data_IF_415789500132
#
_entry.id   IF_415789500132
#
_cell.length_a   1.000
_cell.length_b   1.000
_cell.length_c   1.000
_cell.angle_alpha   90.00
_cell.angle_beta   90.00
_cell.angle_gamma   90.00
#
_symmetry.space_group_name_H-M   'P 1'
#
loop_
_entity.id
_entity.type
_entity.pdbx_description
1 polymer ?
#
# COMPACT_ATOMS: atom_id res chain seq x y z
N UNK A 1 36.44 -4.12 -25.56
CA UNK A 1 35.00 -4.00 -25.17
C UNK A 1 35.13 -2.45 -24.18
N UNK A 2 34.43 -1.34 -24.91
CA UNK A 2 34.52 0.00 -23.94
C UNK A 2 33.86 0.10 -23.08
N UNK A 3 34.27 1.11 -22.12
CA UNK A 3 33.96 1.27 -20.77
C UNK A 3 31.91 1.47 -21.23
N UNK A 4 31.79 1.91 -22.03
CA UNK A 4 30.23 1.93 -22.63
C UNK A 4 29.52 0.99 -22.78
N UNK A 5 30.13 -0.16 -23.38
CA UNK A 5 29.43 -1.46 -23.13
C UNK A 5 28.92 -1.92 -21.74
N UNK A 6 29.59 -1.50 -20.94
CA UNK A 6 29.83 -1.98 -19.88
C UNK A 6 28.83 -1.13 -18.42
N UNK A 7 28.38 0.16 -18.94
CA UNK A 7 27.33 1.03 -18.37
C UNK A 7 26.49 0.13 -19.10
N UNK A 8 26.14 0.62 -20.67
CA UNK A 8 24.85 -0.39 -21.23
C UNK A 8 24.70 -1.54 -20.64
N UNK A 9 25.52 -2.31 -20.47
CA UNK A 9 24.96 -3.78 -20.15
C UNK A 9 24.78 -3.70 -18.86
N UNK A 10 24.60 -2.48 -17.66
CA UNK A 10 24.79 -2.60 -16.49
C UNK A 10 23.23 -1.78 -16.51
N UNK A 11 22.86 -0.97 -17.38
CA UNK A 11 21.63 -0.32 -17.16
C UNK A 11 20.72 -1.56 -17.84
N UNK A 12 20.96 -2.52 -18.81
CA UNK A 12 19.85 -3.51 -19.34
C UNK A 12 19.94 -4.42 -18.80
N UNK A 13 20.64 -4.35 -17.43
CA UNK A 13 20.56 -5.64 -16.69
C UNK A 13 20.95 -5.74 -14.95
N UNK A 14 20.32 -4.08 -14.50
CA UNK A 14 19.82 -4.27 -13.71
C UNK A 14 18.49 -5.31 -13.33
N UNK A 15 18.96 -6.35 -12.74
CA UNK A 15 18.27 -7.31 -12.42
C UNK A 15 16.62 -7.00 -12.36
N UNK A 16 15.60 -7.27 -13.13
CA UNK A 16 14.33 -7.08 -13.46
C UNK A 16 13.78 -8.45 -12.67
N UNK A 17 13.88 -8.75 -11.49
CA UNK A 17 13.33 -10.20 -10.90
C UNK A 17 11.63 -10.24 -10.95
N UNK A 18 11.24 -10.87 -12.10
CA UNK A 18 9.83 -10.41 -12.34
C UNK A 18 9.53 -11.18 -11.61
N UNK A 19 7.96 -10.83 -11.04
CA UNK A 19 6.84 -10.29 -10.62
C UNK A 19 6.63 -12.16 -9.45
N UNK A 20 7.18 -12.60 -8.39
CA UNK A 20 6.54 -13.77 -7.73
C UNK A 20 5.71 -13.94 -6.66
N UNK A 21 4.50 -14.20 -7.12
CA UNK A 21 3.18 -14.40 -6.02
C UNK A 21 3.62 -14.81 -4.83
N UNK A 22 3.54 -13.97 -2.95
CA UNK A 22 3.67 -14.32 -2.36
C UNK A 22 2.12 -15.02 -2.21
N UNK A 23 2.28 -16.52 -1.21
CA UNK A 23 1.33 -16.82 -0.48
C UNK A 23 0.60 -16.32 0.62
N UNK A 24 -0.47 -15.33 0.81
CA UNK A 24 -0.53 -14.35 1.66
C UNK A 24 -2.16 -14.95 2.69
N UNK A 25 -1.59 -15.23 4.20
CA UNK A 25 -3.09 -15.85 4.56
C UNK A 25 -3.14 -14.80 6.14
N UNK A 26 -4.08 -14.81 6.22
CA UNK A 26 -5.11 -13.56 7.34
C UNK A 26 -5.88 -14.30 8.13
N UNK A 27 -4.74 -15.47 8.72
CA UNK A 27 -6.20 -16.79 9.45
C UNK A 27 -6.49 -16.03 11.27
N UNK A 28 -5.63 -14.96 11.45
CA UNK A 28 -5.91 -14.15 12.60
C UNK A 28 -5.83 -12.75 12.58
N UNK A 29 -6.81 -12.38 12.65
CA UNK A 29 -7.54 -10.74 12.64
C UNK A 29 -7.65 -10.12 14.30
N UNK A 30 -6.66 -9.32 14.30
CA UNK A 30 -6.90 -8.95 15.67
C UNK A 30 -7.61 -7.07 15.25
N UNK A 31 -8.96 -6.87 15.59
CA UNK A 31 -9.29 -5.94 15.88
C UNK A 31 -8.96 -5.32 17.13
N UNK A 32 -8.42 -4.02 17.06
CA UNK A 32 -8.36 -3.04 18.06
C UNK A 32 -9.47 -1.43 17.52
N UNK A 33 -9.97 -1.41 18.74
CA UNK A 33 -10.78 -0.53 18.74
C UNK A 33 -11.08 0.53 19.70
N UNK A 34 -11.13 1.87 19.89
CA UNK A 34 -11.83 2.84 21.07
C UNK A 34 -13.56 2.50 21.63
N UNK A 35 -13.30 1.78 21.32
CA UNK A 35 -15.03 1.20 21.31
C UNK A 35 -14.84 0.19 22.63
N UNK A 36 -16.43 -0.21 22.48
CA UNK A 36 -16.31 -0.94 23.75
C UNK A 36 -17.82 -1.25 23.85
N UNK A 37 -18.01 -3.02 24.49
CA UNK A 37 -19.48 -3.16 24.39
C UNK A 37 -20.06 -3.49 23.04
N UNK A 38 -21.08 -3.06 22.95
CA UNK A 38 -22.27 -3.18 21.76
C UNK A 38 -21.54 -2.24 20.78
N UNK A 39 -21.22 -1.64 20.87
CA UNK A 39 -20.44 -0.60 19.53
C UNK A 39 -18.74 -1.36 19.20
N UNK A 40 -18.39 -2.15 19.74
CA UNK A 40 -17.09 -2.80 19.41
C UNK A 40 -17.53 -3.97 18.46
N UNK A 41 -18.70 -4.97 19.40
CA UNK A 41 -19.29 -5.94 18.44
C UNK A 41 -19.91 -5.43 16.85
N UNK A 42 -20.45 -4.39 17.06
CA UNK A 42 -21.11 -3.30 15.92
C UNK A 42 -19.59 -3.15 14.50
N UNK A 43 -19.12 -2.64 14.94
CA UNK A 43 -17.58 -2.26 14.45
C UNK A 43 -17.04 -3.17 13.48
N UNK A 44 -16.65 -4.75 14.64
CA UNK A 44 -16.41 -5.90 14.23
C UNK A 44 -16.57 -6.72 12.90
N UNK A 45 -18.24 -6.27 13.22
CA UNK A 45 -18.96 -6.86 12.35
C UNK A 45 -18.94 -5.95 10.90
N UNK A 46 -19.34 -5.11 11.02
CA UNK A 46 -19.20 -4.15 9.74
C UNK A 46 -18.24 -4.25 8.80
N UNK A 47 -16.59 -4.49 10.13
CA UNK A 47 -15.10 -4.72 9.01
C UNK A 47 -15.26 -6.07 8.45
N UNK A 48 -15.71 -7.43 9.48
CA UNK A 48 -15.91 -8.59 8.66
C UNK A 48 -16.50 -8.26 7.09
N UNK A 49 -17.80 -7.64 7.18
CA UNK A 49 -18.45 -7.25 6.04
C UNK A 49 -17.31 -6.92 4.79
N UNK A 50 -17.33 -5.57 5.61
CA UNK A 50 -16.36 -4.93 4.21
C UNK A 50 -14.97 -5.60 3.91
N UNK A 51 -13.99 -6.73 4.59
CA UNK A 51 -13.50 -7.55 4.49
C UNK A 51 -13.84 -8.79 3.27
N UNK A 52 -15.56 -9.22 3.34
CA UNK A 52 -15.91 -9.63 2.45
C UNK A 52 -15.72 -10.99 2.50
N UNK A 53 -15.52 -11.52 3.29
CA UNK A 53 -15.46 -12.74 3.88
C UNK A 53 -13.83 -13.48 3.66
N UNK A 54 -12.98 -12.85 3.75
CA UNK A 54 -11.44 -13.63 3.76
C UNK A 54 -11.34 -14.93 4.09
N UNK A 55 -12.28 -15.19 4.80
CA UNK A 55 -12.47 -16.84 5.02
C UNK A 55 -14.02 -17.31 5.20
N UNK A 56 -14.12 -18.49 4.19
CA UNK A 56 -15.24 -19.43 4.70
C UNK A 56 -15.56 -20.80 5.77
N UNK A 57 -14.63 -20.21 7.07
CA UNK A 57 -13.99 -20.50 8.42
C UNK A 57 -15.09 -20.82 9.49
N UNK A 58 -15.27 -21.66 9.72
CA UNK A 58 -16.89 -22.17 10.88
C UNK A 58 -16.17 -21.67 12.33
N UNK A 59 -15.22 -20.65 12.03
CA UNK A 59 -14.39 -20.03 13.67
C UNK A 59 -14.60 -18.54 13.16
N UNK A 60 -14.95 -17.46 13.62
CA UNK A 60 -14.95 -16.35 13.59
C UNK A 60 -13.43 -16.14 13.61
N UNK A 61 -12.44 -15.71 12.34
CA UNK A 61 -11.13 -15.40 12.66
C UNK A 61 -10.79 -14.01 13.51
N UNK A 62 -11.33 -13.01 13.98
CA UNK A 62 -11.44 -12.09 14.50
C UNK A 62 -11.41 -12.21 15.96
N UNK A 63 -10.39 -11.63 16.06
CA UNK A 63 -10.38 -11.57 17.81
C UNK A 63 -10.72 -9.52 18.26
N UNK A 64 -10.92 -9.05 19.20
CA UNK A 64 -10.92 -7.82 19.38
C UNK A 64 -10.79 -7.54 20.94
N UNK A 65 -9.45 -6.22 20.41
CA UNK A 65 -9.49 -5.27 21.55
C UNK A 65 -9.91 -4.61 21.88
N UNK A 66 -10.68 -4.09 22.79
CA UNK A 66 -11.79 -2.78 23.35
C UNK A 66 -11.52 -1.92 23.79
N UNK A 67 -11.69 -0.57 23.69
CA UNK A 67 -11.08 0.65 24.27
C UNK A 67 -10.35 0.54 25.75
N UNK A 68 -11.61 0.01 26.64
CA UNK A 68 -11.38 -0.27 28.03
C UNK A 68 -10.33 -1.37 28.50
N UNK A 69 -9.36 -2.34 27.65
CA UNK A 69 -8.93 -3.21 28.02
C UNK A 69 -7.52 -2.78 27.91
N UNK A 70 -6.86 -1.25 27.24
CA UNK A 70 -5.34 -0.49 27.05
C UNK A 70 -5.77 0.74 27.80
N UNK A 71 -5.02 1.30 28.10
CA UNK A 71 -4.78 2.77 28.73
C UNK A 71 -3.66 3.14 27.69
N UNK A 72 -2.63 2.99 27.55
CA UNK A 72 -1.62 3.36 26.77
C UNK A 72 -0.77 2.39 25.89
N UNK A 73 0.34 3.19 25.00
CA UNK A 73 0.76 2.05 24.07
C UNK A 73 1.46 0.88 24.51
N UNK A 74 1.97 0.50 25.77
CA UNK A 74 2.86 -0.72 26.32
C UNK A 74 1.71 -1.20 26.31
N UNK A 75 0.57 -1.05 27.00
CA UNK A 75 -0.70 -2.17 27.32
C UNK A 75 -0.87 -2.79 26.02
N UNK A 76 -1.27 -2.33 24.60
CA UNK A 76 -1.75 -2.48 23.37
C UNK A 76 -0.62 -2.96 23.01
N UNK A 77 0.62 -2.93 22.64
CA UNK A 77 1.46 -3.87 22.01
C UNK A 77 1.78 -4.98 23.13
N UNK A 78 1.63 -5.36 24.23
CA UNK A 78 1.71 -6.62 24.77
C UNK A 78 0.50 -7.33 24.35
N UNK A 79 -0.68 -6.29 24.88
CA UNK A 79 -1.68 -7.39 23.62
C UNK A 79 -2.02 -8.12 22.38
N UNK A 80 -0.99 -7.22 21.50
CA UNK A 80 -0.75 -7.68 20.22
C UNK A 80 0.37 -8.47 20.26
N UNK A 81 1.41 -8.59 20.94
CA UNK A 81 2.28 -9.64 21.22
C UNK A 81 1.60 -11.02 21.21
N UNK A 82 0.64 -10.61 22.31
CA UNK A 82 -0.12 -11.99 23.09
C UNK A 82 -0.53 -12.58 22.02
N UNK A 83 -1.37 -11.83 20.77
CA UNK A 83 -2.21 -12.33 20.05
C UNK A 83 -1.90 -12.77 18.82
N UNK A 84 -0.18 -12.80 18.68
CA UNK A 84 -0.31 -12.84 17.50
C UNK A 84 -0.62 -13.21 15.64
N UNK A 85 -1.19 -11.64 15.78
CA UNK A 85 -2.03 -11.77 14.15
C UNK A 85 -1.33 -11.30 12.89
N UNK A 86 -2.01 -11.95 12.37
CA UNK A 86 -1.63 -11.87 10.56
C UNK A 86 -1.98 -10.48 10.37
N UNK A 87 -3.21 -9.52 10.56
CA UNK A 87 -3.40 -8.90 10.24
C UNK A 87 -3.79 -7.57 11.34
N UNK A 88 -3.74 -6.73 11.77
CA UNK A 88 -4.13 -5.57 12.34
C UNK A 88 -5.32 -4.72 12.11
N UNK A 89 -7.00 -4.56 12.42
CA UNK A 89 -7.42 -3.66 11.63
C UNK A 89 -7.62 -2.67 13.06
N UNK A 90 -7.43 -1.77 12.94
CA UNK A 90 -7.68 -0.58 13.49
C UNK A 90 -8.10 0.76 13.10
N UNK A 91 -8.88 1.71 13.97
CA UNK A 91 -8.84 2.79 13.65
C UNK A 91 -8.02 3.93 13.70
N UNK A 92 -8.23 5.11 13.11
CA UNK A 92 -7.66 6.12 12.57
C UNK A 92 -7.96 6.74 14.39
N UNK A 93 -6.13 7.89 14.55
CA UNK A 93 -6.56 8.23 15.90
C UNK A 93 -7.12 7.59 16.68
N UNK A 94 -6.50 6.25 17.28
CA UNK A 94 -6.92 5.09 18.48
C UNK A 94 -6.88 6.21 19.64
N UNK A 95 -7.85 5.74 20.20
CA UNK A 95 -7.93 6.73 21.42
C UNK A 95 -7.30 8.43 21.37
N UNK A 96 -7.77 9.50 20.02
CA UNK A 96 -6.95 10.49 20.01
C UNK A 96 -8.75 11.31 21.06
N UNK A 97 -8.27 11.88 21.31
CA UNK A 97 -9.46 13.13 22.12
C UNK A 97 -10.03 13.58 20.86
N UNK A 98 -8.97 13.59 19.89
CA UNK A 98 -10.17 14.61 18.75
C UNK A 98 -9.99 13.72 17.35
N UNK A 99 -11.01 12.39 17.73
CA UNK A 99 -10.88 11.33 16.03
C UNK A 99 -10.95 11.59 15.09
N UNK A 100 -11.13 13.00 14.27
CA UNK A 100 -10.45 13.87 13.41
C UNK A 100 -9.12 14.66 13.01
N UNK A 101 -8.59 14.28 13.97
CA UNK A 101 -7.09 15.35 13.67
C UNK A 101 -6.18 15.18 12.58
N UNK A 102 -6.50 16.06 11.53
CA UNK A 102 -5.89 15.79 10.22
C UNK A 102 -4.45 15.65 9.87
N UNK A 103 -3.77 15.63 11.19
CA UNK A 103 -2.44 15.78 11.06
C UNK A 103 -1.34 15.18 11.48
N UNK A 104 -1.84 13.80 11.93
CA UNK A 104 -1.71 12.97 12.76
C UNK A 104 -2.21 11.59 12.75
N UNK A 105 -1.35 10.25 12.16
CA UNK A 105 -2.57 9.04 12.72
C UNK A 105 -2.54 8.84 14.23
N UNK A 106 -2.15 9.43 15.15
CA UNK A 106 -2.20 9.11 16.54
C UNK A 106 -0.98 8.53 16.96
N UNK A 107 -0.78 8.72 18.55
CA UNK A 107 0.33 7.92 19.03
C UNK A 107 0.35 6.03 18.62
N UNK A 108 -0.66 5.82 18.90
CA UNK A 108 -1.06 4.11 18.92
C UNK A 108 -0.64 3.48 17.88
N UNK A 109 -1.33 4.47 16.22
CA UNK A 109 -1.31 4.14 15.02
C UNK A 109 0.59 4.54 14.78
N UNK A 110 1.29 5.15 14.80
CA UNK A 110 2.18 5.91 14.67
C UNK A 110 3.21 4.52 15.53
N UNK A 111 2.92 4.40 16.36
CA UNK A 111 3.96 3.05 17.56
C UNK A 111 3.83 1.80 16.69
N UNK A 112 2.64 1.36 16.44
CA UNK A 112 2.21 0.04 15.57
C UNK A 112 3.03 0.23 14.43
N UNK A 113 2.83 0.96 13.49
CA UNK A 113 3.66 0.86 12.10
C UNK A 113 5.26 1.03 12.40
N UNK A 114 5.32 1.23 13.55
CA UNK A 114 6.79 1.60 13.53
C UNK A 114 7.43 0.35 14.33
N UNK A 115 7.00 -0.46 15.31
CA UNK A 115 7.54 -1.78 15.87
C UNK A 115 7.04 -2.74 15.24
N UNK A 116 5.64 -3.12 15.10
CA UNK A 116 5.21 -4.25 14.52
C UNK A 116 5.30 -4.64 12.87
N UNK A 117 5.46 -5.98 12.93
CA UNK A 117 5.81 -6.21 11.40
C UNK A 117 4.48 -6.86 10.98
N UNK A 118 3.70 -7.09 11.39
CA UNK A 118 2.17 -7.13 10.81
C UNK A 118 1.57 -6.29 10.36
N UNK A 119 1.02 -6.12 9.22
CA UNK A 119 -0.15 -5.67 8.56
C UNK A 119 -0.55 -4.96 9.49
N UNK A 120 -1.08 -3.42 9.12
CA UNK A 120 -1.77 -2.51 9.47
C UNK A 120 -2.68 -1.84 9.15
N UNK A 121 -4.26 -2.43 8.73
CA UNK A 121 -5.59 -1.68 8.24
C UNK A 121 -6.16 -0.80 8.95
N UNK A 122 -5.82 0.17 8.22
CA UNK A 122 -6.28 1.42 8.69
C UNK A 122 -8.01 1.73 8.03
N UNK A 123 -8.67 1.94 9.26
CA UNK A 123 -9.95 2.05 9.23
C UNK A 123 -10.48 3.14 9.35
N UNK A 124 -11.57 3.70 8.15
CA UNK A 124 -12.29 5.38 8.83
C UNK A 124 -13.07 4.94 9.79
N UNK A 125 -13.51 5.98 10.60
CA UNK A 125 -14.00 5.94 11.64
C UNK A 125 -15.68 6.06 11.28
N UNK A 126 -16.29 6.65 10.08
CA UNK A 126 -17.12 6.38 9.23
C UNK A 126 -18.04 4.70 9.09
N UNK A 127 -18.57 4.55 10.26
CA UNK A 127 -19.45 3.03 9.68
C UNK A 127 -20.08 2.92 8.01
N UNK A 128 -19.72 3.52 6.93
CA UNK A 128 -20.08 3.24 5.64
C UNK A 128 -19.40 2.94 4.99
N UNK A 129 -19.13 1.82 5.14
CA UNK A 129 -17.67 1.31 4.54
C UNK A 129 -18.53 0.13 3.35
N UNK A 130 -18.05 0.44 2.12
CA UNK A 130 -18.60 -0.79 1.12
C UNK A 130 -17.48 -1.86 1.13
N UNK A 131 -18.05 -3.09 0.60
CA UNK A 131 -17.22 -4.35 -0.14
C UNK A 131 -15.95 -3.85 -0.97
N UNK A 132 -14.94 -4.43 -0.52
CA UNK A 132 -13.38 -4.07 -1.09
C UNK A 132 -13.70 -4.73 -1.98
N UNK A 133 -13.76 -3.72 -3.27
CA UNK A 133 -13.74 -4.61 -4.51
C UNK A 133 -12.61 -4.04 -5.77
N UNK A 134 -12.56 -2.71 -5.46
CA UNK A 134 -11.00 -1.81 -5.98
C UNK A 134 -9.85 -1.88 -5.27
N UNK A 135 -8.67 -2.46 -4.87
CA UNK A 135 -7.94 -1.94 -4.64
C UNK A 135 -6.37 -1.37 -5.01
N UNK A 136 -5.92 -0.72 -4.69
CA UNK A 136 -4.64 -0.22 -5.66
C UNK A 136 -3.54 -0.41 -4.77
N UNK A 137 -1.85 -0.44 -5.26
CA UNK A 137 -1.31 -0.93 -4.82
C UNK A 137 -0.39 0.59 -5.04
N UNK A 138 0.53 1.18 -3.90
CA UNK A 138 1.30 2.20 -3.95
C UNK A 138 2.67 2.00 -3.12
N UNK A 139 3.43 2.73 -3.79
CA UNK A 139 5.27 2.69 -3.10
C UNK A 139 5.80 3.43 -3.95
N UNK A 140 7.23 4.26 -3.39
CA UNK A 140 7.55 4.69 -4.01
C UNK A 140 8.45 4.11 -4.97
N UNK A 141 8.54 2.69 -5.04
CA UNK A 141 9.08 1.79 -6.15
C UNK A 141 8.19 0.66 -6.18
N UNK A 142 7.99 0.44 -7.46
CA UNK A 142 6.93 -0.59 -7.35
C UNK A 142 7.43 -2.15 -8.40
N UNK A 143 8.27 -1.61 -8.60
CA UNK A 143 9.20 -2.85 -8.93
C UNK A 143 9.90 -3.85 -8.31
N UNK A 144 9.87 -5.13 -8.70
CA UNK A 144 10.35 -5.85 -7.46
C UNK A 144 9.99 -6.14 -6.55
N UNK A 145 8.70 -5.27 -5.80
CA UNK A 145 7.81 -5.51 -4.87
C UNK A 145 6.89 -6.39 -5.03
N UNK A 146 7.53 -7.29 -4.44
CA UNK A 146 6.55 -8.74 -4.35
C UNK A 146 5.50 -8.78 -3.38
N UNK A 147 5.89 -8.51 -2.31
CA UNK A 147 5.31 -8.66 -1.25
C UNK A 147 4.04 -7.24 -1.12
N UNK A 148 3.84 -6.15 -1.33
CA UNK A 148 2.77 -5.57 -1.81
C UNK A 148 2.03 -5.47 -2.35
N UNK A 149 2.34 -6.58 -4.04
CA UNK A 149 1.37 -6.48 -5.34
C UNK A 149 0.40 -8.03 -4.42
N UNK A 150 1.28 -8.92 -3.60
CA UNK A 150 1.08 -10.27 -3.33
C UNK A 150 -0.59 -9.76 -2.15
N UNK A 151 0.11 -9.02 -1.65
CA UNK A 151 -1.23 -8.50 -0.14
C UNK A 151 -2.40 -8.12 -0.70
N UNK A 152 -2.14 -7.01 -1.73
CA UNK A 152 -3.35 -6.01 -2.47
C UNK A 152 -4.01 -7.40 -3.71
N UNK A 153 -3.89 -8.25 -3.98
CA UNK A 153 -4.17 -9.16 -4.98
C UNK A 153 -4.73 -10.18 -3.90
N UNK A 154 -4.15 -10.54 -2.81
CA UNK A 154 -5.54 -11.53 -1.74
C UNK A 154 -6.65 -10.57 -1.10
N UNK A 155 -6.35 -9.20 -0.76
CA UNK A 155 -7.59 -8.06 -0.62
C UNK A 155 -8.43 -8.00 -1.73
N UNK A 156 -8.16 -8.38 -2.89
CA UNK A 156 -8.98 -7.67 -4.12
C UNK A 156 -10.10 -9.07 -4.49
N UNK A 157 -11.40 -8.42 -3.98
CA UNK A 157 -12.65 -9.77 -4.18
C UNK A 157 -12.71 -10.38 -5.35
N UNK A 158 -13.28 -11.56 -5.46
CA UNK A 158 -13.54 -12.05 -6.59
C UNK A 158 -14.64 -10.58 -7.60
N UNK A 159 -14.20 -10.75 -9.04
CA UNK A 159 -15.13 -9.78 -9.62
C UNK A 159 -14.59 -7.94 -9.57
N UNK A 160 -13.70 -8.13 -8.59
CA UNK A 160 -12.62 -6.98 -8.73
C UNK A 160 -11.65 -6.60 -9.06
N UNK A 161 -11.12 -5.31 -9.04
CA UNK A 161 -9.77 -4.94 -9.45
C UNK A 161 -8.81 -4.35 -8.86
N UNK A 162 -7.52 -4.97 -9.13
CA UNK A 162 -6.33 -4.96 -8.39
C UNK A 162 -5.66 -3.55 -9.28
N UNK A 163 -5.71 -2.44 -9.23
CA UNK A 163 -4.75 -0.98 -10.04
C UNK A 163 -3.30 -1.30 -9.04
N UNK A 164 -2.48 -1.51 -10.08
CA UNK A 164 -1.10 -0.92 -9.80
C UNK A 164 -0.32 0.16 -10.38
N UNK A 165 -0.68 0.99 -9.78
CA UNK A 165 -0.09 2.60 -9.66
C UNK A 165 1.14 2.75 -9.84
N UNK A 166 2.07 3.55 -10.46
CA UNK A 166 3.53 4.33 -10.30
C UNK A 166 2.85 5.21 -10.68
N UNK A 167 3.38 6.31 -9.87
CA UNK A 167 3.80 7.90 -10.12
C UNK A 167 5.20 8.14 -10.20
N UNK A 168 6.03 8.25 -11.41
CA UNK A 168 7.36 8.91 -11.04
C UNK A 168 6.97 10.53 -10.87
N UNK A 169 8.06 11.10 -10.25
CA UNK A 169 8.16 12.41 -9.86
C UNK A 169 8.94 13.28 -10.75
N UNK A 170 7.90 14.22 -11.23
CA UNK A 170 7.66 15.56 -12.23
C UNK A 170 8.75 16.10 -12.01
N UNK A 171 8.98 16.62 -10.85
CA UNK A 171 10.13 17.42 -10.37
C UNK A 171 11.26 17.05 -10.03
N UNK A 172 11.59 15.82 -10.30
CA UNK A 172 12.21 14.90 -9.42
C UNK A 172 13.27 15.17 -11.00
N UNK A 173 12.22 14.56 -12.04
CA UNK A 173 12.51 14.42 -13.49
C UNK A 173 12.47 15.74 -14.46
N UNK A 174 12.52 16.92 -14.08
CA UNK A 174 12.95 17.79 -14.58
C UNK A 174 13.92 18.52 -14.15
N UNK A 175 14.11 18.46 -12.74
CA UNK A 175 15.59 18.92 -11.60
C UNK A 175 16.70 18.00 -12.39
N UNK A 176 16.52 16.11 -13.12
CA UNK A 176 17.42 15.96 -13.51
C UNK A 176 17.45 16.29 -15.46
N UNK A 177 16.86 16.62 -15.80
CA UNK A 177 16.72 17.26 -17.65
C UNK A 177 17.62 18.70 -17.41
N UNK A 178 17.30 19.44 -16.20
CA UNK A 178 17.77 20.86 -15.80
C UNK A 178 19.59 20.73 -15.59
N UNK A 179 19.60 19.15 -15.30
CA UNK A 179 21.42 19.83 -15.29
C UNK A 179 21.89 19.07 -15.91
N UNK A 180 21.23 17.88 -16.56
CA UNK A 180 22.05 17.02 -18.25
C UNK A 180 22.07 18.41 -19.14
N UNK A 181 21.39 19.12 -19.22
CA UNK A 181 21.17 20.46 -19.94
C UNK A 181 22.49 21.31 -19.76
N UNK A 182 23.23 21.32 -18.73
CA UNK A 182 24.69 22.36 -18.33
C UNK A 182 25.74 21.77 -19.12
N UNK A 183 25.37 20.17 -19.58
CA UNK A 183 26.75 19.28 -20.34
C UNK A 183 26.73 19.57 -21.74
N UNK A 184 27.52 20.62 -22.34
CA UNK A 184 27.33 21.29 -24.00
C UNK A 184 27.40 19.94 -25.12
N UNK A 185 28.21 18.69 -24.07
CA UNK A 185 27.98 17.52 -25.64
C UNK A 185 26.68 16.64 -25.72
N UNK A 186 25.64 17.19 -24.71
CA UNK A 186 24.05 16.15 -24.64
C UNK A 186 23.23 17.00 -25.22
N UNK A 187 22.62 16.23 -26.26
CA UNK A 187 21.05 16.72 -26.94
C UNK A 187 20.12 16.71 -25.50
N UNK A 188 19.83 17.50 -24.86
CA UNK A 188 19.08 17.56 -23.82
C UNK A 188 17.17 17.06 -24.08
N UNK A 189 17.18 17.55 -25.42
CA UNK A 189 15.81 16.92 -25.77
C UNK A 189 15.88 14.89 -26.42
N UNK A 190 16.93 14.99 -26.97
CA UNK A 190 17.16 13.71 -27.27
C UNK A 190 16.93 13.00 -25.84
N UNK A 191 17.93 13.48 -24.89
CA UNK A 191 18.16 12.84 -23.57
C UNK A 191 16.72 12.83 -22.59
N UNK A 192 16.08 13.92 -22.87
CA UNK A 192 14.95 13.95 -22.23
C UNK A 192 14.23 12.74 -22.35
N UNK A 193 13.92 12.30 -23.86
CA UNK A 193 12.78 11.82 -24.31
C UNK A 193 13.26 10.36 -23.82
N UNK A 194 14.88 9.93 -24.53
CA UNK A 194 15.01 8.53 -23.95
C UNK A 194 15.24 8.29 -22.45
N UNK A 195 15.44 9.31 -21.56
CA UNK A 195 15.17 8.75 -19.63
C UNK A 195 13.83 8.97 -19.53
N UNK A 196 12.65 9.90 -19.83
CA UNK A 196 11.58 9.35 -19.45
C UNK A 196 11.08 7.80 -19.67
N UNK A 197 11.36 7.52 -20.97
CA UNK A 197 10.85 6.49 -21.94
C UNK A 197 11.75 5.16 -20.59
N UNK A 198 12.92 5.00 -20.41
CA UNK A 198 13.49 4.25 -19.69
C UNK A 198 13.07 4.62 -18.52
N UNK A 199 12.76 5.46 -17.65
CA UNK A 199 12.25 5.60 -16.16
C UNK A 199 10.94 4.48 -16.17
N UNK A 200 9.94 4.96 -16.87
CA UNK A 200 8.57 4.17 -16.84
C UNK A 200 8.66 3.08 -17.78
N UNK A 201 9.63 2.49 -18.19
CA UNK A 201 9.79 0.65 -18.82
C UNK A 201 9.93 0.05 -17.64
N UNK A 202 10.77 0.38 -16.77
CA UNK A 202 11.03 -0.61 -15.38
C UNK A 202 9.57 -1.18 -14.95
N UNK A 203 9.15 -0.24 -14.31
CA UNK A 203 7.60 -0.31 -13.36
C UNK A 203 6.70 -0.71 -14.75
N UNK A 204 6.64 -0.41 -16.26
CA UNK A 204 5.70 -1.13 -16.97
C UNK A 204 5.81 -2.79 -17.25
N UNK A 205 7.33 -3.17 -17.08
CA UNK A 205 7.89 -4.55 -17.74
C UNK A 205 7.44 -5.05 -16.11
N UNK A 206 7.13 -4.54 -15.22
CA UNK A 206 7.28 -5.27 -13.74
C UNK A 206 5.63 -5.55 -13.64
N UNK A 207 4.70 -4.57 -14.13
CA UNK A 207 3.22 -4.52 -13.81
C UNK A 207 3.05 -5.73 -14.88
N UNK A 208 3.54 -5.52 -15.70
CA UNK A 208 3.04 -6.63 -17.15
C UNK A 208 3.77 -8.29 -16.83
N UNK A 209 4.49 -8.36 -16.15
CA UNK A 209 5.01 -9.48 -15.05
C UNK A 209 4.10 -10.04 -14.04
N UNK A 210 3.16 -9.34 -13.24
CA UNK A 210 2.15 -9.72 -12.34
C UNK A 210 1.16 -9.99 -13.07
N UNK A 211 0.12 -8.72 -14.40
CA UNK A 211 -0.53 -9.10 -14.92
C UNK A 211 -0.68 -11.15 -15.60
N UNK A 212 0.26 -11.45 -15.96
CA UNK A 212 1.26 -12.37 -16.68
C UNK A 212 0.88 -14.00 -16.04
N UNK A 213 1.26 -13.19 -14.76
CA UNK A 213 1.37 -14.54 -13.38
C UNK A 213 -0.44 -14.91 -13.02
N UNK A 214 -0.86 -13.53 -12.89
CA UNK A 214 -2.44 -13.78 -12.39
C UNK A 214 -2.96 -14.31 -13.33
N UNK A 215 -3.23 -13.89 -14.83
CA UNK A 215 -3.81 -14.43 -15.57
C UNK A 215 -3.76 -16.00 -16.19
N UNK A 216 -2.51 -16.57 -15.44
CA UNK A 216 -1.99 -17.70 -15.54
C UNK A 216 -3.02 -19.02 -14.00
N UNK A 217 -3.21 -17.79 -13.25
CA UNK A 217 -3.88 -18.59 -11.98
C UNK A 217 -5.30 -19.17 -12.48
N UNK A 218 -5.62 -20.69 -12.33
CA UNK A 218 -7.07 -20.86 -12.63
C UNK A 218 -8.07 -20.20 -11.72
N UNK A 219 -8.06 -19.73 -10.31
CA UNK A 219 -8.74 -18.88 -9.72
C UNK A 219 -8.42 -17.60 -9.67
N UNK A 220 -8.03 -16.76 -10.84
CA UNK A 220 -7.98 -15.45 -10.74
C UNK A 220 -10.03 -15.05 -11.02
N UNK A 221 -10.23 -14.73 -9.75
CA UNK A 221 -11.38 -14.09 -9.74
C UNK A 221 -11.55 -12.49 -10.17
N UNK A 222 -9.71 -11.99 -10.37
CA UNK A 222 -10.07 -10.18 -10.36
C UNK A 222 -8.99 -10.07 -11.56
N UNK A 223 -9.62 -8.52 -11.82
CA UNK A 223 -8.92 -8.11 -13.36
C UNK A 223 -7.66 -7.10 -12.75
N UNK A 224 -6.84 -6.97 -13.61
CA UNK A 224 -4.96 -6.22 -13.10
C UNK A 224 -5.12 -4.79 -14.22
N UNK A 225 -5.32 -3.95 -13.68
CA UNK A 225 -4.88 -2.43 -14.20
C UNK A 225 -3.64 -2.48 -14.25
N UNK A 226 -3.48 -1.03 -15.18
CA UNK A 226 -1.87 -0.44 -14.98
C UNK A 226 -1.90 0.44 -15.01
N UNK A 227 -1.50 1.49 -14.58
CA UNK A 227 -1.10 2.53 -14.04
C UNK A 227 -0.07 3.34 -13.94
N UNK A 228 0.83 4.26 -15.37
CA UNK A 228 2.02 4.72 -15.12
C UNK A 228 2.19 5.86 -15.79
N UNK A 229 2.57 7.12 -14.82
CA UNK A 229 2.51 8.39 -15.53
C UNK A 229 3.66 8.75 -15.01
N UNK A 230 4.18 10.46 -15.04
CA UNK A 230 5.20 11.66 -14.83
C UNK A 230 4.21 12.31 -14.32
N UNK A 231 4.59 12.46 -13.46
CA UNK A 231 3.46 13.71 -12.69
C UNK A 231 3.57 14.14 -11.26
N UNK A 232 2.78 14.41 -10.26
CA UNK A 232 3.00 15.02 -9.00
C UNK A 232 2.09 13.71 -8.15
N UNK A 233 3.21 13.37 -7.47
CA UNK A 233 3.11 11.95 -6.24
C UNK A 233 1.51 12.23 -6.16
N UNK A 234 1.56 12.82 -4.79
CA UNK A 234 0.47 13.33 -4.07
C UNK A 234 -0.96 13.44 -4.74
N UNK A 235 -0.62 14.48 -5.42
CA UNK A 235 -2.29 14.67 -6.07
C UNK A 235 -2.56 13.82 -7.31
N UNK A 236 -1.84 13.07 -8.04
CA UNK A 236 -2.12 12.20 -9.11
C UNK A 236 -2.62 10.73 -8.27
N UNK A 237 -1.91 10.21 -7.43
CA UNK A 237 -2.58 9.75 -6.51
C UNK A 237 -3.95 9.25 -6.06
N UNK A 238 -3.94 10.93 -5.22
CA UNK A 238 -5.32 11.28 -4.94
C UNK A 238 -6.40 10.94 -6.33
N UNK A 239 -5.94 11.72 -7.56
CA UNK A 239 -6.78 11.32 -8.91
C UNK A 239 -7.07 10.55 -9.21
N UNK A 240 -6.07 9.24 -9.24
CA UNK A 240 -6.01 8.28 -9.58
C UNK A 240 -7.27 7.39 -8.78
N UNK A 241 -7.02 7.76 -6.87
CA UNK A 241 -8.03 6.62 -6.38
C UNK A 241 -9.70 7.32 -6.91
N UNK A 242 -10.19 8.54 -6.76
CA UNK A 242 -11.08 8.95 -7.68
C UNK A 242 -11.81 8.70 -8.57
N UNK A 243 -10.57 8.52 -9.43
CA UNK A 243 -11.22 8.06 -11.31
C UNK A 243 -11.39 6.37 -11.02
N UNK A 244 -10.49 5.77 -9.91
CA UNK A 244 -10.64 4.13 -10.21
C UNK A 244 -11.98 3.72 -9.32
N UNK A 245 -12.72 4.77 -8.31
CA UNK A 245 -13.66 4.42 -7.45
C UNK A 245 -12.43 3.04 -6.48
N UNK A 246 -11.07 3.39 -5.97
CA UNK A 246 -10.52 2.51 -5.20
C UNK A 246 -11.30 2.46 -3.65
N UNK A 247 -11.52 1.20 -3.18
CA UNK A 247 -12.10 0.75 -2.09
C UNK A 247 -10.74 0.73 -1.02
N UNK A 248 -9.17 -0.01 -1.45
CA UNK A 248 -8.75 0.18 -0.23
C UNK A 248 -7.53 0.42 -0.79
N UNK A 249 -6.51 1.08 -0.62
CA UNK A 249 -5.23 1.15 -0.62
C UNK A 249 -4.43 0.65 -0.01
N UNK A 250 -3.01 0.00 -0.70
CA UNK A 250 -2.26 -0.38 0.11
C UNK A 250 -0.74 -0.09 -0.20
N UNK A 251 -0.08 0.46 0.72
CA UNK A 251 0.89 1.07 0.92
C UNK A 251 1.89 0.50 1.78
N UNK A 252 3.23 0.19 1.39
CA UNK A 252 4.56 0.23 2.37
C UNK A 252 4.63 1.36 3.14
N UNK A 253 4.91 0.60 4.43
CA UNK A 253 5.41 2.06 5.70
C UNK A 253 6.82 1.99 5.83
N UNK A 254 7.76 0.73 4.93
CA UNK A 254 8.94 0.80 5.78
C UNK A 254 9.68 0.49 4.61
N UNK A 255 10.71 1.81 4.38
CA UNK A 255 12.00 1.37 3.56
C UNK A 255 12.69 0.51 3.37
N UNK A 256 13.62 0.43 2.76
CA UNK A 256 14.99 -0.39 2.35
C UNK A 256 15.51 0.02 3.51
N UNK A 257 15.92 1.22 4.02
CA UNK A 257 16.57 1.72 4.85
C UNK A 257 15.91 1.84 6.60
N UNK A 258 15.06 0.88 6.36
CA UNK A 258 13.85 0.56 7.96
C UNK A 258 13.35 2.00 8.60
N UNK A 259 13.48 2.98 7.38
CA UNK A 259 12.58 4.19 8.01
C UNK A 259 11.05 4.44 8.01
N UNK A 260 10.64 4.14 9.41
CA UNK A 260 8.96 3.97 9.33
C UNK A 260 8.46 5.32 8.61
N UNK A 261 7.12 4.99 8.28
CA UNK A 261 6.56 5.83 7.42
C UNK A 261 7.52 6.77 6.63
N UNK A 262 7.83 6.48 5.97
CA UNK A 262 8.85 7.40 4.83
C UNK A 262 8.08 7.33 3.36
N UNK A 263 8.56 8.53 2.36
CA UNK A 263 8.01 8.93 0.91
C UNK A 263 6.31 9.00 1.11
N UNK A 264 6.00 8.54 0.45
CA UNK A 264 4.70 8.50 0.30
C UNK A 264 3.61 8.17 0.87
N UNK A 265 3.93 7.33 1.87
CA UNK A 265 3.00 6.49 3.03
C UNK A 265 2.52 7.19 3.76
N UNK A 266 2.94 8.28 4.71
CA UNK A 266 2.66 9.24 5.71
C UNK A 266 1.74 10.11 5.19
N UNK A 267 1.97 11.04 4.06
CA UNK A 267 1.55 11.74 3.93
C UNK A 267 -0.11 11.15 2.82
N UNK A 268 -0.04 9.90 2.10
CA UNK A 268 -1.04 9.47 1.68
C UNK A 268 -2.36 8.78 2.94
N UNK A 269 -1.44 8.37 4.03
CA UNK A 269 -2.01 7.94 5.34
C UNK A 269 -2.37 9.34 6.13
N UNK A 270 -1.95 10.58 5.76
CA UNK A 270 -2.77 11.61 6.69
C UNK A 270 -3.65 11.89 5.66
N UNK A 271 -3.77 12.57 4.36
CA UNK A 271 -4.82 13.03 3.66
C UNK A 271 -5.89 12.08 3.42
N UNK A 272 -5.72 10.99 3.19
CA UNK A 272 -7.26 10.19 2.72
C UNK A 272 -8.11 9.22 3.74
N UNK A 273 -8.49 10.34 4.72
CA UNK A 273 -9.26 9.48 5.95
C UNK A 273 -10.35 9.14 5.62
N UNK A 274 -11.12 9.18 4.17
CA UNK A 274 -12.53 8.47 3.72
C UNK A 274 -12.49 7.33 3.50
N UNK A 275 -11.21 6.67 3.71
CA UNK A 275 -10.87 5.26 2.65
C UNK A 275 -10.00 4.58 3.38
N UNK A 276 -10.81 3.48 3.74
CA UNK A 276 -9.61 1.96 4.37
C UNK A 276 -8.03 2.19 3.37
N UNK A 277 -6.94 1.62 4.36
CA UNK A 277 -5.65 1.88 4.17
C UNK A 277 -5.23 0.77 4.69
N UNK A 278 -4.13 -0.05 3.71
CA UNK A 278 -3.27 -1.44 4.47
C UNK A 278 -2.12 -0.59 4.28
N UNK A 279 -1.38 -0.54 5.62
CA UNK A 279 -0.22 -0.42 5.80
C UNK A 279 0.92 -1.98 6.03
N UNK A 280 1.39 -2.03 5.49
CA UNK A 280 2.37 -2.83 5.29
C UNK A 280 4.11 -2.69 6.31
#
# INVERSE_FOLDING_TARGET
MTNLDQFESAFKSADRQPFAEESITLDKILVVTDASGQDAEQFTYQLHQCLGGLHDSAQSPYACVTGDQFSNVEELMSLIEQAQPDLICTVRNLHDPIPELPYSLGAYVDVMTQIISCPVMLIPRNNNWEKIKTVMAVTDHLSGDNHLVSYAAALTSTGGTLVLAHVEDEQVFRRYIHTIGKIPSIDTAEAEEVLREQLLKEPADYILSCQQVFQQRADQGFQVESVIILGHLLEDYKRLIERHEINLLVLNTKDEDQLAMHGLAYPLAIELREMPLLLL
#
